data_IF_354537129404
#
_entry.id   IF_354537129404
#
_cell.length_a   1.000
_cell.length_b   1.000
_cell.length_c   1.000
_cell.angle_alpha   90.00
_cell.angle_beta   90.00
_cell.angle_gamma   90.00
#
_symmetry.space_group_name_H-M   'P 1'
#
loop_
_entity.id
_entity.type
_entity.pdbx_description
1 polymer ?
#
# COMPACT_ATOMS: atom_id res chain seq x y z
N UNK A 1 -5.52 -32.42 5.17
CA UNK A 1 -5.11 -31.41 4.73
C UNK A 1 -3.70 -30.77 5.56
N UNK A 2 -2.98 -30.44 4.77
CA UNK A 2 -1.58 -30.22 5.04
C UNK A 2 -1.65 -28.62 5.71
N UNK A 3 -0.26 -28.46 6.82
CA UNK A 3 -0.24 -27.55 7.57
C UNK A 3 0.15 -26.35 6.84
N UNK A 4 0.62 -25.84 5.41
CA UNK A 4 0.93 -25.39 4.61
C UNK A 4 -0.76 -24.14 4.35
N UNK A 5 -1.55 -25.28 3.84
CA UNK A 5 -2.89 -24.49 3.41
C UNK A 5 -3.24 -23.91 5.01
N UNK A 6 -3.03 -25.07 6.02
CA UNK A 6 -4.18 -23.84 7.53
C UNK A 6 -2.63 -22.81 8.02
N UNK A 7 -1.72 -22.69 7.70
CA UNK A 7 -0.97 -21.66 7.46
C UNK A 7 -1.34 -20.26 6.92
N UNK A 8 -1.51 -20.85 5.28
CA UNK A 8 -1.77 -19.56 4.40
C UNK A 8 -3.15 -19.25 5.10
N UNK A 9 -4.17 -19.99 5.33
CA UNK A 9 -5.28 -19.33 5.83
C UNK A 9 -5.16 -18.92 6.67
N UNK A 10 -4.30 -18.75 8.01
CA UNK A 10 -4.04 -18.35 9.27
C UNK A 10 -3.15 -16.62 8.96
N UNK A 11 -2.25 -16.41 8.16
CA UNK A 11 -1.81 -15.24 7.38
C UNK A 11 -2.86 -14.56 6.73
N UNK A 12 -3.46 -14.89 5.99
CA UNK A 12 -4.60 -14.28 5.60
C UNK A 12 -5.29 -13.39 6.01
N UNK A 13 -6.08 -14.53 7.35
CA UNK A 13 -6.88 -13.56 8.36
C UNK A 13 -6.34 -12.63 9.23
N UNK A 14 -4.93 -12.87 9.88
CA UNK A 14 -3.81 -11.73 10.16
C UNK A 14 -3.87 -10.27 9.44
N UNK A 15 -3.63 -10.59 8.44
CA UNK A 15 -3.38 -9.26 7.80
C UNK A 15 -5.02 -8.81 7.59
N UNK A 16 -6.25 -9.47 6.62
CA UNK A 16 -7.23 -8.96 6.52
C UNK A 16 -8.15 -8.26 8.07
N UNK A 17 -7.46 -9.20 9.29
CA UNK A 17 -7.89 -8.41 10.81
C UNK A 17 -6.97 -7.67 11.23
N UNK A 18 -5.85 -6.61 11.11
CA UNK A 18 -5.16 -6.19 11.72
C UNK A 18 -5.37 -4.33 11.12
N UNK A 19 -5.37 -3.77 12.28
CA UNK A 19 -5.87 -2.37 11.79
C UNK A 19 -5.72 -1.38 11.56
N UNK A 20 -4.16 -1.80 11.29
CA UNK A 20 -3.48 -1.12 10.37
C UNK A 20 -3.82 -1.01 8.87
N UNK A 21 -3.75 -0.20 8.12
CA UNK A 21 -3.87 -0.30 6.72
C UNK A 21 -2.34 -0.87 5.88
N UNK A 22 -2.14 -2.16 5.06
CA UNK A 22 -1.11 -2.39 4.84
C UNK A 22 -1.38 -3.06 3.69
N UNK A 23 -0.14 -2.70 2.83
CA UNK A 23 -0.41 -3.10 1.43
C UNK A 23 0.93 -3.36 0.64
N UNK A 24 0.69 -4.64 -0.24
CA UNK A 24 2.40 -4.93 -0.77
C UNK A 24 2.21 -4.38 -2.39
N UNK A 25 2.89 -3.55 -3.25
CA UNK A 25 2.95 -3.17 -4.05
C UNK A 25 4.39 -3.98 -5.12
N UNK A 26 4.57 -3.89 -6.43
CA UNK A 26 5.42 -3.85 -7.42
C UNK A 26 5.42 -2.73 -8.51
N UNK A 27 6.52 -1.82 -8.36
CA UNK A 27 6.72 -0.99 -9.51
C UNK A 27 5.27 0.14 -9.24
N UNK A 28 5.07 0.35 -8.09
CA UNK A 28 4.30 1.10 -7.64
C UNK A 28 2.59 0.65 -8.36
N UNK A 29 2.33 -0.15 -8.18
CA UNK A 29 1.24 -1.26 -8.54
C UNK A 29 0.60 -2.28 -7.77
N UNK A 30 -0.48 -2.15 -6.68
CA UNK A 30 -0.92 -2.65 -5.96
C UNK A 30 -1.09 -4.49 -6.09
N UNK A 31 -0.53 -5.28 -5.47
CA UNK A 31 -0.87 -6.42 -5.99
C UNK A 31 -1.87 -7.16 -4.84
N UNK A 32 -1.47 -6.54 -3.35
CA UNK A 32 -2.15 -7.05 -2.08
C UNK A 32 -2.44 -5.91 -1.49
N UNK A 33 -3.91 -5.74 -0.55
CA UNK A 33 -3.86 -4.94 0.49
C UNK A 33 -4.44 -5.67 1.25
N UNK A 34 -4.78 -4.76 2.52
CA UNK A 34 -5.45 -5.68 3.49
C UNK A 34 -7.01 -4.68 3.80
N UNK A 35 -8.62 -5.37 4.44
CA UNK A 35 -9.55 -4.40 4.71
C UNK A 35 -9.19 -3.18 5.28
N UNK A 36 -8.41 -2.70 6.04
CA UNK A 36 -8.23 -1.66 6.40
C UNK A 36 -7.57 -0.74 5.98
N UNK A 37 -6.64 -1.15 4.74
CA UNK A 37 -6.34 -0.16 4.16
C UNK A 37 -7.05 -0.23 2.88
N UNK A 38 -7.88 -0.81 2.05
CA UNK A 38 -8.73 -0.81 1.42
C UNK A 38 -10.34 0.66 2.07
N UNK A 39 -10.21 0.55 3.37
CA UNK A 39 -11.32 1.05 4.33
C UNK A 39 -11.04 2.62 4.64
N UNK A 40 -9.97 2.62 4.32
CA UNK A 40 -9.16 4.00 4.52
C UNK A 40 -9.12 4.97 3.64
N UNK A 41 -9.04 4.58 2.54
CA UNK A 41 -9.21 5.07 0.97
C UNK A 41 -10.51 4.99 0.28
N UNK A 42 -11.37 4.30 1.19
CA UNK A 42 -12.54 3.93 0.46
C UNK A 42 -13.14 3.36 -0.60
N UNK A 43 -12.38 2.39 -0.78
CA UNK A 43 -12.48 0.85 -2.04
C UNK A 43 -12.50 0.03 -1.51
N UNK A 44 -13.07 -1.34 -2.44
CA UNK A 44 -13.16 -2.18 -1.93
C UNK A 44 -11.56 -3.02 -2.10
N UNK A 45 -11.26 -3.91 -1.65
CA UNK A 45 -9.79 -4.62 -1.84
C UNK A 45 -9.78 -4.72 -3.52
N UNK A 46 -10.88 -5.67 -3.99
CA UNK A 46 -10.94 -6.06 -5.07
C UNK A 46 -10.71 -4.64 -6.39
N UNK A 47 -11.14 -3.45 -5.96
CA UNK A 47 -10.83 -2.43 -6.79
C UNK A 47 -9.66 -1.50 -6.79
N UNK A 48 -8.73 -2.44 -5.90
CA UNK A 48 -7.57 -1.72 -5.59
C UNK A 48 -6.12 -2.66 -6.06
N UNK A 49 -6.41 -3.43 -6.04
CA UNK A 49 -5.54 -5.20 -6.32
C UNK A 49 -5.03 -4.97 -7.67
N UNK A 50 -4.41 -4.53 -8.27
CA UNK A 50 -4.03 -4.75 -9.67
C UNK A 50 -4.00 -3.28 -10.26
N UNK A 51 -4.55 -2.28 -9.42
CA UNK A 51 -4.31 -1.01 -10.31
C UNK A 51 -3.07 -0.19 -9.56
N UNK A 52 -2.87 0.60 -10.24
CA UNK A 52 -1.78 1.99 -9.68
C UNK A 52 -2.10 2.10 -8.34
N UNK A 53 -1.02 2.53 -7.81
CA UNK A 53 -1.05 2.99 -6.62
C UNK A 53 -1.82 5.18 -6.77
N UNK A 54 -1.29 5.56 -8.25
CA UNK A 54 -1.61 6.99 -8.34
C UNK A 54 -2.70 7.73 -7.83
N UNK A 55 -3.89 6.43 -8.19
CA UNK A 55 -5.70 6.45 -7.78
C UNK A 55 -5.63 7.01 -5.97
N UNK A 56 -4.65 6.91 -5.33
CA UNK A 56 -4.69 7.48 -4.15
C UNK A 56 -3.53 8.97 -3.27
N UNK A 57 -3.31 9.08 -4.53
CA UNK A 57 -2.35 10.41 -3.93
C UNK A 57 -3.60 11.49 -5.03
N UNK A 58 -2.94 12.72 -4.39
CA UNK A 58 -4.49 14.24 -4.52
C UNK A 58 -3.77 14.30 -6.32
N UNK A 59 -2.68 13.74 -7.22
CA UNK A 59 -2.61 14.32 -8.63
C UNK A 59 -1.67 13.22 -9.19
N UNK A 60 -1.71 13.07 -10.25
CA UNK A 60 -0.22 12.19 -10.89
C UNK A 60 1.12 13.26 -11.07
N UNK A 61 0.91 14.66 -10.64
CA UNK A 61 2.19 14.86 -9.94
C UNK A 61 2.70 14.97 -8.94
N UNK A 62 1.52 14.71 -7.82
CA UNK A 62 2.32 14.13 -6.71
C UNK A 62 2.75 12.32 -6.77
N UNK A 63 2.06 11.90 -7.49
CA UNK A 63 2.63 10.65 -7.38
C UNK A 63 3.49 10.62 -8.13
N UNK A 64 4.38 11.16 -8.95
CA UNK A 64 5.32 10.75 -10.04
C UNK A 64 6.61 11.76 -8.86
N UNK A 65 5.65 12.79 -8.38
CA UNK A 65 6.94 13.65 -7.49
C UNK A 65 7.23 12.84 -6.14
N UNK A 66 6.62 12.07 -5.38
CA UNK A 66 6.88 11.21 -4.29
C UNK A 66 7.53 10.13 -4.89
N UNK A 67 7.61 9.57 -6.15
CA UNK A 67 8.23 8.54 -6.90
C UNK A 67 9.58 8.49 -6.62
N UNK A 68 10.06 10.10 -6.75
CA UNK A 68 11.49 10.38 -7.39
C UNK A 68 12.10 10.51 -6.45
N UNK A 69 11.16 11.14 -4.87
CA UNK A 69 12.21 11.21 -3.58
C UNK A 69 12.53 9.95 -3.01
N UNK A 70 11.18 9.12 -2.95
CA UNK A 70 11.14 7.84 -2.19
C UNK A 70 12.19 6.69 -3.10
N UNK A 71 11.77 6.37 -4.10
CA UNK A 71 12.48 5.15 -4.96
C UNK A 71 13.80 5.30 -4.23
N UNK A 72 14.73 5.97 -4.76
CA UNK A 72 16.18 6.04 -4.76
C UNK A 72 16.21 5.71 -3.11
N UNK A 73 15.60 6.07 -2.23
CA UNK A 73 16.16 6.22 -0.60
C UNK A 73 15.64 4.78 -0.66
N UNK A 74 14.40 4.00 -1.18
CA UNK A 74 14.03 3.05 -0.76
C UNK A 74 14.97 1.94 -1.17
N UNK A 75 15.87 1.95 -2.11
CA UNK A 75 16.85 1.02 -3.17
C UNK A 75 17.89 1.28 -2.40
N UNK A 76 18.52 2.54 -1.07
CA UNK A 76 19.46 2.42 -1.10
C UNK A 76 19.19 1.94 0.18
N UNK A 77 18.75 2.36 1.55
CA UNK A 77 18.38 1.91 3.22
C UNK A 77 17.46 0.41 3.29
N UNK A 78 16.38 0.79 2.05
CA UNK A 78 15.44 -0.55 1.82
C UNK A 78 14.40 0.02 2.78
N UNK A 79 14.31 1.26 3.36
CA UNK A 79 13.08 1.66 4.01
C UNK A 79 12.72 3.20 3.51
N UNK A 80 11.35 3.58 3.92
CA UNK A 80 11.20 4.84 3.47
C UNK A 80 9.80 5.48 4.20
N UNK A 81 9.22 6.29 4.67
CA UNK A 81 8.72 7.25 5.50
C UNK A 81 8.40 8.75 5.20
N UNK A 82 7.10 8.88 5.10
CA UNK A 82 6.84 10.56 5.35
C UNK A 82 5.72 10.38 6.13
N UNK A 83 5.01 11.64 6.28
CA UNK A 83 3.41 12.34 6.04
C UNK A 83 3.51 12.65 5.36
N UNK A 84 1.92 12.42 4.33
CA UNK A 84 1.58 13.40 3.17
C UNK A 84 0.29 13.03 3.23
N UNK A 85 -0.04 14.11 2.41
CA UNK A 85 -1.64 14.33 2.00
C UNK A 85 -2.24 13.28 1.10
N UNK A 86 -3.22 12.38 1.42
CA UNK A 86 -3.45 11.34 0.54
C UNK A 86 -4.93 11.61 0.03
N UNK A 87 -5.82 11.03 -1.14
CA UNK A 87 -6.98 11.02 -1.63
C UNK A 87 -7.85 10.20 -1.69
N UNK A 88 -8.83 9.95 -0.98
CA UNK A 88 -9.71 9.04 -1.13
C UNK A 88 -10.76 8.68 -2.05
N UNK A 89 -11.64 7.60 -2.47
CA UNK A 89 -12.57 7.79 -3.46
C UNK A 89 -13.34 8.79 -3.98
N UNK A 90 -13.09 9.22 -2.58
CA UNK A 90 -14.38 10.55 -3.36
C UNK A 90 -14.00 11.94 -3.37
N UNK A 91 -12.67 11.46 -3.42
CA UNK A 91 -11.67 12.82 -3.35
C UNK A 91 -11.42 13.41 -2.68
N UNK A 92 -11.80 13.33 -1.14
CA UNK A 92 -11.89 14.15 0.36
C UNK A 92 -10.02 13.53 0.34
N UNK A 93 -9.40 14.55 0.79
CA UNK A 93 -7.81 14.76 1.22
C UNK A 93 -7.97 14.41 2.85
N UNK A 94 -6.69 13.88 2.79
CA UNK A 94 -6.69 13.66 4.64
C UNK A 94 -5.12 13.16 4.37
N UNK A 95 -4.27 13.23 5.68
CA UNK A 95 -3.59 13.35 6.42
C UNK A 95 -2.92 12.18 6.55
N UNK A 96 -1.82 11.46 6.16
CA UNK A 96 -1.59 9.72 6.29
C UNK A 96 0.04 9.86 6.23
N UNK A 97 0.15 8.72 7.35
CA UNK A 97 1.80 8.17 7.58
C UNK A 97 1.97 7.32 6.79
N UNK A 98 3.18 7.63 5.93
CA UNK A 98 2.96 6.17 5.20
C UNK A 98 4.68 5.75 5.28
N UNK A 99 4.61 4.24 6.11
CA UNK A 99 6.10 3.68 5.94
C UNK A 99 6.44 2.75 4.68
N UNK A 100 7.23 2.61 4.49
CA UNK A 100 7.48 1.36 3.29
C UNK A 100 9.30 0.37 3.56
N UNK A 101 8.84 -0.98 3.25
CA UNK A 101 10.11 -1.55 3.29
C UNK A 101 10.20 -2.28 1.68
N UNK A 102 11.47 -2.46 1.75
CA UNK A 102 11.81 -3.05 0.21
C UNK A 102 11.56 -4.82 0.52
N UNK A 103 10.64 -5.66 -0.27
CA UNK A 103 11.03 -6.90 0.13
C UNK A 103 12.17 -7.54 -0.63
N UNK A 104 12.46 -6.77 -1.99
CA UNK A 104 13.27 -7.03 -2.87
C UNK A 104 14.33 -5.95 -3.15
N UNK A 105 15.25 -5.43 -2.82
CA UNK A 105 15.90 -4.91 -2.97
C UNK A 105 17.35 -4.78 -4.23
N UNK A 106 16.97 -6.17 -5.11
CA UNK A 106 17.29 -6.67 -6.01
C UNK A 106 17.21 -5.79 -7.69
#
# INVERSE_FOLDING_TARGET
MDSSSALQRTLELAFNLAPVGMCVSRHRTIELCNEAFAQMFGFAQSDLMGHSMARLYPSLDEFTHIGKLGLPVMQETGTYSDERIMSRSDGALFWCHVAGRALDRA
#
